data_IF_693197889032
#
_entry.id   IF_693197889032
#
_cell.length_a   1.000
_cell.length_b   1.000
_cell.length_c   1.000
_cell.angle_alpha   90.00
_cell.angle_beta   90.00
_cell.angle_gamma   90.00
#
_symmetry.space_group_name_H-M   'P 1'
#
loop_
_entity.id
_entity.type
_entity.pdbx_description
1 polymer ?
#
# COMPACT_ATOMS: atom_id res chain seq x y z
N UNK A 1 6.68 24.64 13.61
CA UNK A 1 5.61 23.16 13.57
C UNK A 1 6.33 21.72 14.38
N UNK A 2 6.15 21.54 15.21
CA UNK A 2 7.14 20.58 16.14
C UNK A 2 6.63 19.30 15.61
N UNK A 3 7.36 18.53 15.28
CA UNK A 3 7.40 17.10 14.92
C UNK A 3 5.92 15.96 15.09
N UNK A 4 5.75 16.43 16.47
CA UNK A 4 4.64 15.75 17.18
C UNK A 4 3.04 16.26 16.19
N UNK A 5 3.29 17.43 15.95
CA UNK A 5 1.88 17.95 15.29
C UNK A 5 1.66 17.67 13.83
N UNK A 6 3.02 17.26 13.51
CA UNK A 6 3.02 16.58 12.26
C UNK A 6 2.23 15.27 11.96
N UNK A 7 2.56 14.07 12.67
CA UNK A 7 2.50 13.20 12.64
C UNK A 7 0.71 13.02 13.52
N UNK A 8 0.17 13.57 14.38
CA UNK A 8 -1.17 13.72 14.79
C UNK A 8 -1.66 14.36 13.26
N UNK A 9 -1.38 14.82 12.58
CA UNK A 9 -2.20 14.97 10.89
C UNK A 9 -2.11 13.91 10.17
N UNK A 10 -1.51 12.78 10.27
CA UNK A 10 -1.56 11.62 9.54
C UNK A 10 -1.95 10.65 10.11
N UNK A 11 -2.50 10.80 11.49
CA UNK A 11 -3.30 9.38 12.26
C UNK A 11 -4.97 9.41 11.49
N UNK A 12 -5.44 8.50 11.60
CA UNK A 12 -6.79 8.11 11.40
C UNK A 12 -7.46 9.33 12.17
N UNK A 13 -8.98 9.76 11.60
CA UNK A 13 -9.96 10.82 12.14
C UNK A 13 -10.92 10.23 12.41
N UNK A 14 -11.44 9.54 11.38
CA UNK A 14 -13.03 9.17 10.98
C UNK A 14 -12.80 7.73 10.81
N UNK A 15 -14.46 7.09 10.92
CA UNK A 15 -14.95 5.62 11.22
C UNK A 15 -14.26 4.85 10.00
N UNK A 16 -14.29 5.43 8.76
CA UNK A 16 -13.24 4.78 7.87
C UNK A 16 -12.17 4.51 7.55
N UNK A 17 -11.53 5.72 7.66
CA UNK A 17 -9.78 5.44 8.17
C UNK A 17 -9.19 5.10 8.92
N UNK A 18 -10.35 4.68 10.53
CA UNK A 18 -10.34 3.44 11.59
C UNK A 18 -10.34 1.92 10.95
N UNK A 19 -11.50 2.17 10.17
CA UNK A 19 -12.36 1.07 9.90
C UNK A 19 -11.37 0.08 8.31
N UNK A 20 -10.26 0.77 7.76
CA UNK A 20 -9.02 0.54 7.14
C UNK A 20 -7.83 0.05 8.02
N UNK A 21 -7.44 0.44 8.54
CA UNK A 21 -6.17 0.57 9.50
C UNK A 21 -6.47 -0.31 10.77
N UNK A 22 -7.33 -0.33 11.87
CA UNK A 22 -7.12 -1.31 12.62
C UNK A 22 -7.50 -2.54 12.15
N UNK A 23 -8.71 -3.08 11.10
CA UNK A 23 -8.44 -4.34 10.98
C UNK A 23 -7.24 -4.92 10.30
N UNK A 24 -6.63 -4.27 9.46
CA UNK A 24 -5.34 -4.63 9.08
C UNK A 24 -4.21 -5.02 9.92
N UNK A 25 -4.36 -4.31 11.23
CA UNK A 25 -3.44 -4.46 12.33
C UNK A 25 -3.77 -5.53 13.28
N UNK A 26 -4.81 -5.54 13.51
CA UNK A 26 -5.66 -6.48 14.19
C UNK A 26 -5.62 -8.07 13.57
N UNK A 27 -5.46 -7.74 12.02
CA UNK A 27 -5.42 -9.38 11.09
C UNK A 27 -3.58 -9.64 11.02
N UNK A 28 -2.46 -8.38 10.95
CA UNK A 28 -1.20 -8.92 11.29
C UNK A 28 -0.74 -9.47 12.20
N UNK A 29 -1.92 -8.59 13.69
CA UNK A 29 -0.89 -9.39 15.23
C UNK A 29 -1.48 -10.38 15.46
N UNK A 30 -2.57 -10.81 15.09
CA UNK A 30 -3.66 -12.03 15.53
C UNK A 30 -3.08 -13.16 14.94
N UNK A 31 -2.69 -13.33 13.43
CA UNK A 31 -2.30 -14.49 12.47
C UNK A 31 -0.92 -14.58 13.46
N UNK A 32 -0.09 -13.63 13.54
CA UNK A 32 1.10 -13.87 13.70
C UNK A 32 1.23 -14.67 15.70
N UNK A 33 0.65 -14.21 16.32
CA UNK A 33 0.33 -14.94 17.61
C UNK A 33 -0.55 -16.28 17.71
N UNK A 34 -1.58 -16.43 16.53
CA UNK A 34 -1.95 -17.95 16.71
C UNK A 34 -1.21 -19.17 16.01
N UNK A 35 -0.32 -18.02 14.97
CA UNK A 35 -0.76 -19.81 13.95
C UNK A 35 1.52 -19.25 13.84
N UNK A 36 2.15 -18.60 14.57
CA UNK A 36 3.69 -18.92 13.89
C UNK A 36 3.68 -19.81 15.14
N UNK A 37 4.98 -20.73 14.71
CA UNK A 37 5.33 -21.99 15.41
C UNK A 37 7.12 -21.76 15.01
N UNK A 38 8.37 -21.11 15.63
CA UNK A 38 9.61 -21.06 15.18
C UNK A 38 9.75 -22.48 14.88
N UNK A 39 9.83 -23.37 15.42
CA UNK A 39 10.14 -25.09 14.82
C UNK A 39 9.56 -25.44 13.39
N UNK A 40 8.75 -24.74 13.09
CA UNK A 40 7.64 -25.25 11.74
C UNK A 40 7.43 -23.95 10.67
N UNK A 41 8.60 -24.36 9.90
CA UNK A 41 8.89 -23.38 8.54
C UNK A 41 7.71 -23.11 7.56
N UNK A 42 6.70 -23.94 8.22
CA UNK A 42 5.20 -23.43 7.18
C UNK A 42 4.79 -22.22 8.14
N UNK A 43 4.74 -21.95 9.16
CA UNK A 43 4.18 -21.05 10.09
C UNK A 43 4.96 -19.70 9.68
N UNK A 44 5.92 -19.55 8.93
CA UNK A 44 6.48 -18.24 8.75
C UNK A 44 5.73 -17.47 7.28
N UNK A 45 5.04 -18.81 6.43
CA UNK A 45 4.59 -17.61 5.30
C UNK A 45 3.32 -17.38 5.99
N UNK A 46 1.88 -18.09 6.52
CA UNK A 46 1.08 -16.84 7.00
C UNK A 46 1.47 -15.91 7.73
N UNK A 47 2.12 -15.67 8.79
CA UNK A 47 2.75 -14.84 9.52
C UNK A 47 3.51 -13.96 9.02
N UNK A 48 4.31 -13.85 7.96
CA UNK A 48 5.43 -13.10 7.42
C UNK A 48 4.20 -12.40 6.25
N UNK A 49 3.17 -12.97 5.40
CA UNK A 49 1.62 -12.55 4.59
C UNK A 49 0.59 -11.98 5.43
N UNK A 50 0.84 -11.91 6.69
CA UNK A 50 -0.39 -11.42 7.28
C UNK A 50 0.67 -10.02 7.74
N UNK A 51 1.60 -10.08 8.37
CA UNK A 51 2.26 -8.98 8.49
C UNK A 51 2.82 -7.89 7.54
N UNK A 52 2.89 -8.90 6.46
CA UNK A 52 2.89 -7.52 5.24
C UNK A 52 1.87 -7.30 4.81
N UNK A 53 0.86 -7.63 4.32
CA UNK A 53 -0.17 -7.10 3.55
C UNK A 53 -1.28 -6.62 4.80
N UNK A 54 -1.65 -7.03 6.08
CA UNK A 54 -1.95 -6.43 7.29
C UNK A 54 -1.67 -5.59 7.85
N UNK A 55 -0.52 -5.80 8.61
CA UNK A 55 0.04 -5.03 9.19
C UNK A 55 0.66 -3.54 8.97
N UNK A 56 1.14 -3.78 7.98
CA UNK A 56 2.27 -2.80 6.94
C UNK A 56 1.90 -2.39 5.47
N UNK A 57 1.38 -2.94 5.16
CA UNK A 57 1.42 -2.60 3.52
C UNK A 57 -0.51 -1.91 3.97
N UNK A 58 -1.27 -2.09 4.45
CA UNK A 58 -2.56 -1.17 5.00
C UNK A 58 -2.31 0.44 5.21
N UNK A 59 -1.75 0.42 6.74
CA UNK A 59 -1.61 1.61 6.94
C UNK A 59 -0.47 2.08 6.25
N UNK A 60 0.09 1.48 5.09
CA UNK A 60 1.06 2.20 4.09
C UNK A 60 0.03 2.80 3.19
N UNK A 61 -1.03 1.97 2.77
CA UNK A 61 -2.01 2.33 1.16
C UNK A 61 -2.68 3.61 2.35
N UNK A 62 -3.12 3.32 3.10
CA UNK A 62 -3.89 4.72 4.29
C UNK A 62 -3.00 5.90 4.07
N UNK A 63 -2.04 5.68 4.07
CA UNK A 63 -0.98 7.03 4.09
C UNK A 63 -1.04 7.75 2.50
N UNK A 64 -0.89 6.94 1.48
CA UNK A 64 -1.45 7.38 0.28
C UNK A 64 -2.23 7.72 -0.48
N UNK A 65 -3.67 7.11 -0.06
CA UNK A 65 -4.54 7.53 0.34
C UNK A 65 -5.09 9.44 0.68
N UNK A 66 -4.49 9.30 2.21
CA UNK A 66 -4.70 10.39 3.21
C UNK A 66 -3.33 12.03 2.59
N UNK A 67 -2.29 11.34 1.84
CA UNK A 67 -1.56 11.68 1.48
C UNK A 67 -2.08 13.17 0.17
N UNK A 68 -3.19 13.01 -0.61
CA UNK A 68 -3.87 13.39 -1.51
C UNK A 68 -4.63 14.43 -1.42
N UNK A 69 -5.06 14.70 -0.34
CA UNK A 69 -5.00 15.93 0.67
C UNK A 69 -4.11 16.92 1.62
N UNK A 70 -3.41 16.57 1.65
CA UNK A 70 -2.25 17.02 2.66
C UNK A 70 -2.21 18.20 2.40
N UNK A 71 -2.38 18.98 3.68
CA UNK A 71 -2.24 20.41 3.40
C UNK A 71 -0.88 21.49 3.73
N UNK A 72 0.32 20.65 3.46
CA UNK A 72 1.65 21.49 3.18
C UNK A 72 2.65 20.53 2.51
N UNK A 73 4.17 21.06 2.43
CA UNK A 73 4.53 20.52 1.94
C UNK A 73 5.27 19.52 2.90
N UNK A 74 5.69 19.80 3.96
CA UNK A 74 6.49 19.15 5.40
C UNK A 74 5.50 18.40 5.40
N UNK A 75 3.88 18.23 5.74
CA UNK A 75 3.14 16.93 5.85
C UNK A 75 3.47 16.03 5.19
N UNK A 76 3.66 16.16 3.77
CA UNK A 76 3.33 15.66 2.35
C UNK A 76 4.61 14.60 2.59
N UNK A 77 5.74 15.68 2.91
CA UNK A 77 7.50 14.93 2.90
C UNK A 77 7.47 14.05 4.08
N UNK A 78 7.07 13.94 5.43
CA UNK A 78 6.98 12.79 6.71
C UNK A 78 5.97 12.34 5.84
N UNK A 79 5.00 11.96 5.19
CA UNK A 79 3.61 11.27 5.06
C UNK A 79 4.91 10.17 3.89
N UNK A 80 5.45 10.84 2.73
CA UNK A 80 6.11 10.10 1.82
C UNK A 80 6.94 8.97 2.50
N UNK A 81 7.54 9.51 3.26
CA UNK A 81 8.74 8.81 3.96
C UNK A 81 8.25 7.53 4.80
N UNK A 82 7.32 7.90 5.43
CA UNK A 82 6.27 6.78 6.30
C UNK A 82 5.86 5.56 4.88
N UNK A 83 5.23 6.39 4.23
CA UNK A 83 4.33 5.33 3.24
C UNK A 83 5.33 4.37 2.85
N UNK A 84 6.71 4.90 2.28
CA UNK A 84 7.76 4.21 1.48
C UNK A 84 8.95 3.35 2.83
N UNK A 85 8.41 3.86 3.98
CA UNK A 85 9.37 2.88 4.84
C UNK A 85 8.07 1.81 5.05
N UNK A 86 7.21 1.63 5.13
CA UNK A 86 5.94 0.63 5.77
C UNK A 86 5.89 -0.12 4.13
N UNK A 87 6.01 0.19 3.38
CA UNK A 87 6.08 -0.86 1.54
C UNK A 87 7.26 -1.15 1.77
N UNK A 88 8.50 -0.56 1.74
CA UNK A 88 9.35 -1.49 1.71
C UNK A 88 9.28 -2.38 2.40
N UNK A 89 9.17 -2.22 4.13
CA UNK A 89 9.34 -3.15 5.17
C UNK A 89 7.93 -4.85 4.65
N UNK A 90 6.97 -4.11 4.31
CA UNK A 90 5.69 -5.28 4.05
C UNK A 90 6.26 -5.52 2.75
N UNK A 91 6.77 -5.38 1.92
CA UNK A 91 7.62 -6.15 0.60
C UNK A 91 8.90 -7.07 1.28
N UNK A 92 9.70 -6.75 1.92
CA UNK A 92 10.41 -7.48 2.60
C UNK A 92 10.08 -8.45 3.39
N UNK A 93 8.47 -8.19 4.38
CA UNK A 93 8.05 -9.53 5.14
C UNK A 93 7.41 -10.39 4.10
N UNK A 94 6.47 -10.29 3.29
CA UNK A 94 5.89 -10.65 1.84
C UNK A 94 7.20 -11.93 1.38
N UNK A 95 8.39 -11.14 0.75
CA UNK A 95 9.48 -11.82 0.00
C UNK A 95 9.99 -13.10 1.12
N UNK A 96 10.56 -12.49 2.75
CA UNK A 96 10.42 -13.93 3.71
C UNK A 96 9.58 -14.88 3.42
N UNK A 97 8.41 -14.50 3.12
CA UNK A 97 6.91 -15.60 3.96
C UNK A 97 6.90 -16.27 2.30
N UNK A 98 7.49 -16.05 1.35
CA UNK A 98 7.76 -16.33 -0.32
C UNK A 98 8.76 -17.49 0.31
N UNK A 99 9.99 -17.10 0.40
CA UNK A 99 10.63 -17.94 0.60
C UNK A 99 10.74 -18.90 1.41
N UNK A 100 9.73 -18.78 2.80
CA UNK A 100 9.11 -19.89 3.72
C UNK A 100 8.54 -20.62 2.96
N UNK A 101 7.28 -20.80 1.97
CA UNK A 101 6.45 -21.26 1.64
C UNK A 101 7.44 -21.96 0.17
N UNK A 102 7.79 -21.57 -0.36
CA UNK A 102 8.97 -22.12 -1.54
C UNK A 102 10.26 -23.63 -0.80
N UNK A 103 10.69 -22.94 0.16
CA UNK A 103 11.38 -23.47 1.01
C UNK A 103 10.34 -24.88 1.64
N UNK A 104 9.83 -24.87 2.10
CA UNK A 104 8.31 -25.88 2.72
C UNK A 104 8.18 -26.50 1.82
N UNK A 105 7.48 -26.47 0.83
CA UNK A 105 7.44 -27.18 -0.61
C UNK A 105 8.60 -27.98 -0.97
N UNK A 106 9.25 -27.53 -1.37
CA UNK A 106 10.58 -28.22 -2.01
C UNK A 106 11.06 -29.10 -0.87
N UNK A 107 11.28 -28.93 0.20
CA UNK A 107 11.29 -29.80 1.25
C UNK A 107 10.44 -30.86 1.22
N UNK A 108 9.78 -30.79 1.31
CA UNK A 108 8.18 -31.51 1.12
C UNK A 108 7.87 -32.09 0.27
N UNK A 109 8.77 -32.01 -0.94
CA UNK A 109 8.04 -32.13 -2.76
C UNK A 109 6.90 -31.90 -3.31
N UNK A 110 6.20 -31.48 -2.87
CA UNK A 110 4.77 -30.17 -3.32
C UNK A 110 4.95 -29.45 -4.17
N UNK A 111 4.24 -29.71 -5.34
CA UNK A 111 4.17 -28.72 -6.30
C UNK A 111 3.98 -27.27 -6.16
N UNK A 112 4.64 -26.53 -6.65
CA UNK A 112 4.53 -25.08 -6.71
C UNK A 112 3.31 -24.35 -7.72
N UNK A 113 2.45 -23.17 -7.23
CA UNK A 113 1.11 -22.22 -8.11
C UNK A 113 0.42 -23.38 -8.33
N UNK A 114 0.12 -24.59 -7.90
CA UNK A 114 -1.03 -25.33 -8.56
C UNK A 114 -2.73 -25.19 -8.07
N UNK A 115 -2.46 -23.70 -6.68
CA UNK A 115 -3.71 -23.54 -6.12
C UNK A 115 -3.83 -21.72 -6.76
N UNK A 116 -5.56 -21.75 -6.97
CA UNK A 116 -5.60 -20.22 -6.66
C UNK A 116 -5.64 -19.30 -5.94
N UNK A 117 -4.89 -19.87 -4.76
CA UNK A 117 -4.01 -18.60 -3.67
C UNK A 117 -3.20 -18.42 -4.01
N UNK A 118 -2.16 -19.57 -4.39
CA UNK A 118 -0.90 -19.56 -4.79
C UNK A 118 -0.77 -18.55 -6.16
N UNK A 119 -1.15 -18.57 -7.33
CA UNK A 119 -1.12 -18.15 -8.41
C UNK A 119 -1.63 -16.74 -8.22
N UNK A 120 -2.73 -16.29 -7.53
CA UNK A 120 -3.22 -15.00 -7.32
C UNK A 120 -1.81 -14.18 -6.29
N UNK A 121 -1.71 -14.95 -5.25
CA UNK A 121 -0.86 -14.15 -4.42
C UNK A 121 0.79 -14.30 -5.21
N UNK A 122 1.15 -14.70 -5.92
CA UNK A 122 2.45 -14.76 -6.48
C UNK A 122 1.94 -13.81 -7.49
N UNK A 123 0.73 -13.48 -8.40
CA UNK A 123 0.44 -12.08 -9.11
C UNK A 123 0.30 -10.87 -8.49
N UNK A 124 -0.14 -11.02 -6.88
CA UNK A 124 0.16 -9.61 -6.20
C UNK A 124 1.75 -9.48 -5.79
N UNK A 125 2.22 -10.54 -5.41
CA UNK A 125 4.06 -10.03 -5.24
C UNK A 125 4.65 -9.35 -6.27
N UNK A 126 3.94 -9.90 -7.35
CA UNK A 126 4.38 -9.40 -8.45
C UNK A 126 4.39 -7.73 -8.28
N UNK A 127 2.81 -7.70 -8.69
CA UNK A 127 2.31 -6.31 -8.71
C UNK A 127 3.04 -5.37 -7.60
N UNK A 128 3.36 -5.74 -6.61
CA UNK A 128 3.81 -5.43 -5.44
C UNK A 128 5.32 -4.91 -5.89
N UNK A 129 5.99 -5.45 -5.79
CA UNK A 129 7.60 -5.14 -6.61
C UNK A 129 7.65 -4.24 -7.73
N UNK A 130 6.72 -4.54 -8.82
CA UNK A 130 6.55 -3.52 -9.34
C UNK A 130 6.24 -2.01 -9.21
N UNK A 131 4.79 -2.54 -8.21
CA UNK A 131 4.63 -0.54 -7.48
C UNK A 131 5.79 -0.36 -6.67
N UNK A 132 7.10 -1.43 -5.97
CA UNK A 132 8.03 -0.73 -5.55
C UNK A 132 8.85 0.26 -5.89
N UNK A 133 9.02 -0.75 -8.04
CA UNK A 133 10.21 -0.20 -7.98
C UNK A 133 9.85 1.31 -9.03
N UNK A 134 8.56 1.51 -9.51
CA UNK A 134 7.63 2.37 -9.58
C UNK A 134 7.88 3.80 -8.66
N UNK A 135 7.75 3.16 -7.41
CA UNK A 135 7.63 4.05 -6.40
C UNK A 135 8.90 4.63 -6.42
N UNK A 136 9.60 3.90 -6.01
CA UNK A 136 11.55 4.10 -6.45
C UNK A 136 11.81 5.56 -7.31
N UNK A 137 11.37 4.57 -8.51
CA UNK A 137 11.63 5.96 -8.97
C UNK A 137 10.80 7.39 -9.26
N UNK A 138 9.81 7.31 -8.33
CA UNK A 138 9.14 8.30 -8.08
C UNK A 138 9.90 8.93 -6.91
N UNK A 139 10.62 8.83 -5.82
CA UNK A 139 10.90 9.17 -4.82
C UNK A 139 12.26 10.13 -5.37
N UNK A 140 11.84 11.03 -5.56
CA UNK A 140 13.07 12.29 -5.34
C UNK A 140 14.52 12.20 -5.02
N UNK A 141 14.06 11.95 -3.48
CA UNK A 141 15.61 11.50 -2.91
C UNK A 141 16.57 10.39 -3.46
N UNK A 142 16.12 10.17 -4.55
CA UNK A 142 16.85 9.02 -5.22
C UNK A 142 17.37 9.66 -6.33
N UNK A 143 17.07 11.00 -7.00
CA UNK A 143 17.47 11.61 -7.83
C UNK A 143 16.70 11.05 -9.07
N UNK A 144 16.09 10.07 -9.42
CA UNK A 144 15.70 8.98 -10.38
C UNK A 144 14.95 10.51 -11.33
N UNK A 145 13.49 10.59 -9.91
CA UNK A 145 12.10 11.27 -10.50
C UNK A 145 12.84 12.80 -11.36
N UNK A 146 14.12 13.43 -11.41
CA UNK A 146 14.13 14.40 -12.14
C UNK A 146 15.16 13.98 -13.18
N UNK A 147 15.17 13.06 -13.60
CA UNK A 147 16.09 12.52 -15.01
C UNK A 147 14.98 12.41 -15.96
N UNK A 148 13.59 11.73 -15.32
CA UNK A 148 12.63 11.39 -16.19
C UNK A 148 11.77 12.50 -17.11
N UNK A 149 11.99 12.38 -18.40
CA UNK A 149 11.07 13.34 -19.12
C UNK A 149 9.57 13.61 -18.54
N UNK A 150 9.40 15.29 -18.51
CA UNK A 150 8.51 15.08 -17.93
C UNK A 150 6.82 14.96 -18.21
N UNK A 151 6.99 14.56 -19.91
CA UNK A 151 5.32 13.97 -20.19
C UNK A 151 5.15 12.35 -19.36
N UNK A 152 6.30 11.67 -18.93
CA UNK A 152 6.49 10.31 -18.33
C UNK A 152 6.45 10.21 -16.84
N UNK A 153 6.11 11.40 -16.27
CA UNK A 153 5.93 12.02 -14.50
C UNK A 153 4.54 11.28 -14.41
N UNK A 154 3.83 12.10 -14.91
CA UNK A 154 2.31 11.71 -14.96
C UNK A 154 1.66 10.14 -14.51
N UNK A 155 2.27 9.73 -15.62
CA UNK A 155 1.82 8.01 -16.07
C UNK A 155 2.63 7.35 -15.07
N UNK A 156 4.06 7.71 -14.76
CA UNK A 156 5.14 7.04 -13.88
C UNK A 156 3.86 6.79 -12.29
N UNK A 157 3.49 8.02 -11.84
CA UNK A 157 2.61 8.34 -10.44
C UNK A 157 1.33 7.52 -10.68
N UNK A 158 0.20 7.56 -11.87
CA UNK A 158 -0.47 6.70 -11.99
C UNK A 158 -0.45 5.28 -12.03
N UNK A 159 0.75 4.79 -13.12
CA UNK A 159 1.18 3.77 -12.52
C UNK A 159 1.05 3.12 -11.36
N UNK A 160 2.39 3.34 -10.27
CA UNK A 160 2.39 3.44 -9.39
C UNK A 160 1.59 3.00 -8.34
N UNK A 161 0.33 4.18 -8.28
CA UNK A 161 -1.24 4.10 -7.27
C UNK A 161 -1.97 2.93 -7.91
N UNK A 162 -1.58 2.45 -9.29
CA UNK A 162 -2.97 1.75 -9.15
C UNK A 162 -1.96 0.20 -9.58
N UNK A 163 -0.85 -0.08 -9.53
CA UNK A 163 -0.28 -1.48 -9.62
C UNK A 163 -0.09 -1.40 -7.76
N UNK A 164 0.18 -0.37 -6.98
CA UNK A 164 0.04 -0.93 -5.49
C UNK A 164 -0.84 -0.94 -4.94
N UNK A 165 -2.24 -0.11 -5.28
CA UNK A 165 -2.98 -0.18 -5.15
C UNK A 165 -3.93 -2.58 -5.35
N UNK A 166 -4.07 -2.60 -6.98
CA UNK A 166 -4.21 -3.64 -7.27
C UNK A 166 -3.37 -4.75 -6.19
N UNK A 167 -2.05 -4.76 -6.24
CA UNK A 167 -1.22 -5.78 -5.07
C UNK A 167 -1.66 -5.68 -4.04
N UNK A 168 -2.48 -4.79 -3.48
CA UNK A 168 -3.00 -4.88 -1.98
C UNK A 168 -3.99 -5.66 -2.20
N UNK A 169 -5.56 -5.18 -2.44
CA UNK A 169 -6.50 -5.86 -3.38
C UNK A 169 -6.32 -7.50 -3.73
N UNK A 170 -5.14 -7.69 -4.36
CA UNK A 170 -4.93 -8.83 -4.89
C UNK A 170 -4.57 -9.85 -3.35
N UNK A 171 -3.47 -9.28 -2.56
CA UNK A 171 -2.98 -9.88 -1.01
C UNK A 171 -4.10 -10.40 -0.61
N UNK A 172 -5.31 -9.31 -0.40
CA UNK A 172 -6.46 -9.04 0.36
C UNK A 172 -7.24 -10.43 -0.24
N UNK A 173 -7.43 -10.85 -1.33
CA UNK A 173 -7.90 -11.97 -2.05
C UNK A 173 -7.52 -12.96 -1.67
N UNK A 174 -5.88 -13.30 -2.04
CA UNK A 174 -5.11 -14.38 -2.01
C UNK A 174 -5.35 -14.66 -0.32
N UNK A 175 -5.30 -14.01 0.77
CA UNK A 175 -5.67 -14.45 1.98
C UNK A 175 -6.82 -14.67 2.36
N UNK A 176 -7.99 -14.33 1.64
CA UNK A 176 -9.42 -14.71 1.83
C UNK A 176 -9.22 -16.19 0.98
N UNK A 177 -9.06 -16.53 0.37
CA UNK A 177 -8.87 -17.93 -0.14
C UNK A 177 -8.55 -18.57 0.69
N UNK A 178 -7.21 -18.72 0.57
CA UNK A 178 -6.47 -19.25 1.88
C UNK A 178 -7.08 -19.55 3.38
N UNK A 179 -7.90 -18.54 3.53
CA UNK A 179 -8.58 -18.92 4.99
C UNK A 179 -9.63 -20.00 4.91
N UNK A 180 -10.16 -20.10 4.06
CA UNK A 180 -11.08 -21.38 3.34
C UNK A 180 -10.67 -22.81 2.91
N UNK A 181 -9.56 -22.98 3.24
CA UNK A 181 -8.43 -23.97 3.19
C UNK A 181 -8.26 -24.88 4.65
N UNK A 182 -8.95 -25.96 4.29
CA UNK A 182 -8.77 -26.75 5.67
C UNK A 182 -7.85 -26.90 6.79
N UNK A 183 -6.34 -26.16 6.19
CA UNK A 183 -5.38 -26.07 6.76
C UNK A 183 -4.98 -24.79 7.71
N UNK A 184 -6.05 -24.00 7.56
CA UNK A 184 -6.07 -22.64 7.90
C UNK A 184 -6.79 -23.08 9.02
N UNK A 185 -7.96 -23.83 9.48
CA UNK A 185 -9.10 -23.90 10.57
C UNK A 185 -8.04 -25.13 11.36
N UNK A 186 -7.52 -26.22 10.87
CA UNK A 186 -6.77 -26.95 11.76
C UNK A 186 -5.17 -25.96 12.57
N UNK A 187 -4.29 -25.21 12.15
CA UNK A 187 -3.94 -24.16 12.61
C UNK A 187 -3.82 -23.29 13.61
N UNK A 188 -5.12 -22.89 12.78
CA UNK A 188 -6.08 -21.51 14.21
C UNK A 188 -6.90 -22.30 15.08
N UNK A 189 -6.78 -23.95 15.26
CA UNK A 189 -7.77 -24.02 16.15
C UNK A 189 -8.86 -24.44 16.47
N UNK A 190 -9.99 -23.80 14.99
CA UNK A 190 -11.03 -24.44 14.96
C UNK A 190 -11.46 -22.70 13.64
N UNK A 191 -12.83 -22.59 13.67
CA UNK A 191 -13.13 -21.76 12.81
C UNK A 191 -13.70 -20.29 13.31
N UNK A 192 -12.85 -19.81 14.53
CA UNK A 192 -13.27 -18.64 14.71
C UNK A 192 -12.57 -17.62 14.55
N UNK A 193 -11.08 -17.66 14.58
CA UNK A 193 -10.18 -16.87 14.27
C UNK A 193 -10.44 -16.40 12.50
N UNK A 194 -10.17 -17.94 11.93
CA UNK A 194 -10.80 -17.28 10.86
C UNK A 194 -11.76 -16.94 9.54
N UNK A 195 -12.78 -16.75 10.82
CA UNK A 195 -13.96 -15.95 10.59
C UNK A 195 -13.97 -14.32 11.31
N UNK A 196 -13.11 -14.33 12.36
CA UNK A 196 -12.75 -12.94 12.22
C UNK A 196 -11.56 -12.00 11.58
N UNK A 197 -11.27 -13.38 10.42
CA UNK A 197 -10.17 -12.43 9.95
C UNK A 197 -10.39 -12.39 8.63
N UNK A 198 -11.68 -12.80 8.34
CA UNK A 198 -12.30 -12.73 7.09
C UNK A 198 -13.26 -11.16 7.18
N UNK A 199 -14.11 -11.44 8.46
CA UNK A 199 -14.20 -10.01 8.80
C UNK A 199 -13.46 -8.45 8.75
N UNK A 200 -12.44 -8.73 9.22
CA UNK A 200 -11.15 -7.56 9.30
C UNK A 200 -11.06 -7.14 7.61
N UNK A 201 -10.38 -8.13 6.49
CA UNK A 201 -10.32 -7.77 5.48
C UNK A 201 -11.37 -7.27 4.73
N UNK A 202 -12.70 -7.78 4.75
CA UNK A 202 -13.55 -7.50 4.35
C UNK A 202 -14.29 -5.79 4.73
N UNK A 203 -13.87 -5.20 6.08
CA UNK A 203 -14.06 -3.78 6.39
C UNK A 203 -12.89 -3.27 6.23
N UNK A 204 -11.89 -4.10 6.05
CA UNK A 204 -10.80 -3.21 5.93
C UNK A 204 -10.96 -2.70 4.14
N UNK A 205 -11.08 -3.85 3.02
CA UNK A 205 -10.93 -3.31 2.04
C UNK A 205 -12.03 -2.56 1.90
N UNK A 206 -13.59 -2.53 2.34
CA UNK A 206 -14.70 -1.56 2.05
C UNK A 206 -14.42 -0.40 2.80
N UNK A 207 -13.39 0.06 3.64
CA UNK A 207 -13.57 0.84 3.70
C UNK A 207 -11.92 1.68 3.22
N UNK A 208 -11.18 0.96 2.65
CA UNK A 208 -10.06 1.30 1.65
C UNK A 208 -11.04 1.62 -0.02
N UNK A 209 -11.50 1.09 -0.41
CA UNK A 209 -12.72 1.35 -1.93
C UNK A 209 -13.52 2.45 -1.06
N UNK A 210 -14.27 3.28 -0.20
CA UNK A 210 -15.07 4.08 0.36
C UNK A 210 -13.75 5.29 0.21
N UNK A 211 -12.93 5.08 0.88
CA UNK A 211 -11.67 6.63 0.87
C UNK A 211 -11.65 6.66 -0.32
N UNK A 212 -10.86 5.81 -1.44
CA UNK A 212 -10.36 6.10 -2.75
C UNK A 212 -11.43 6.66 -3.37
N UNK A 213 -13.20 6.24 -2.96
CA UNK A 213 -13.93 6.92 -4.07
C UNK A 213 -14.62 8.09 -4.04
N UNK A 214 -14.04 8.52 -2.27
CA UNK A 214 -14.56 9.91 -1.62
C UNK A 214 -13.10 10.73 -1.58
N UNK A 215 -11.78 10.03 -2.51
CA UNK A 215 -11.17 11.52 -2.52
C UNK A 215 -11.19 12.26 -4.06
N UNK A 216 -10.55 12.98 -3.96
CA UNK A 216 -10.81 14.34 -5.31
C UNK A 216 -10.05 13.40 -6.33
N UNK A 217 -10.44 13.13 -7.25
CA UNK A 217 -10.09 12.78 -8.35
C UNK A 217 -9.51 13.78 -9.06
N UNK A 218 -7.75 13.02 -9.27
CA UNK A 218 -6.81 13.82 -10.15
C UNK A 218 -7.08 14.70 -11.38
N UNK A 219 -8.00 14.81 -11.72
CA UNK A 219 -9.00 15.85 -12.69
C UNK A 219 -8.54 17.09 -12.33
N UNK A 220 -9.15 17.55 -10.87
CA UNK A 220 -9.04 18.92 -10.44
C UNK A 220 -7.37 19.24 -10.36
N UNK A 221 -6.79 18.33 -9.97
CA UNK A 221 -5.52 19.08 -9.72
C UNK A 221 -4.52 18.94 -10.83
N UNK A 222 -5.20 18.37 -11.80
CA UNK A 222 -4.73 18.62 -13.65
C UNK A 222 -5.42 20.00 -14.23
N UNK A 223 -6.37 20.66 -13.88
CA UNK A 223 -7.05 21.37 -13.97
C UNK A 223 -6.99 22.74 -13.64
N UNK A 224 -6.24 22.53 -12.15
CA UNK A 224 -5.95 23.71 -11.26
C UNK A 224 -4.33 23.97 -11.79
N UNK A 225 -3.07 23.12 -12.32
CA UNK A 225 -2.25 22.88 -12.53
C UNK A 225 -2.43 24.00 -14.08
N UNK A 226 -3.40 23.41 -14.75
CA UNK A 226 -3.07 24.29 -16.26
C UNK A 226 -3.83 25.61 -15.59
N UNK A 227 -5.16 25.98 -15.55
CA UNK A 227 -5.18 27.50 -15.03
C UNK A 227 -4.23 28.62 -14.00
N UNK A 228 -3.32 28.25 -13.62
CA UNK A 228 -2.10 28.51 -13.34
C UNK A 228 -1.51 28.63 -14.12
N UNK A 229 -1.15 28.46 -14.96
CA UNK A 229 0.06 28.28 -15.95
C UNK A 229 -0.14 29.43 -17.30
N UNK A 230 -1.48 30.36 -17.03
CA UNK A 230 -1.60 30.87 -18.23
C UNK A 230 -1.71 32.58 -17.62
N UNK A 231 -1.10 32.96 -17.03
CA UNK A 231 -1.03 34.27 -16.51
C UNK A 231 0.33 35.61 -16.36
N UNK A 232 0.94 35.14 -17.14
CA UNK A 232 2.42 35.58 -17.58
C UNK A 232 2.36 36.22 -18.92
N UNK A 233 1.59 37.09 -19.66
CA UNK A 233 1.86 37.87 -20.53
C UNK A 233 2.23 39.60 -20.14
N UNK A 234 3.05 40.03 -19.76
CA UNK A 234 3.53 41.15 -19.97
C UNK A 234 2.96 42.44 -20.91
N UNK A 235 2.16 43.39 -21.04
CA UNK A 235 1.88 44.43 -21.64
C UNK A 235 2.97 45.05 -21.54
N UNK A 236 4.03 45.30 -21.59
CA UNK A 236 4.83 46.26 -21.39
C UNK A 236 4.91 47.74 -22.49
N UNK A 237 3.78 48.46 -21.99
CA UNK A 237 3.30 50.01 -22.67
C UNK A 237 4.96 50.93 -22.25
N UNK A 238 5.34 51.15 -23.39
CA UNK A 238 6.27 51.80 -23.35
C UNK A 238 6.36 53.40 -23.26
N UNK A 239 6.78 54.18 -22.30
CA UNK A 239 6.75 55.56 -21.92
C UNK A 239 7.44 56.01 -23.30
N UNK A 240 7.11 56.49 -23.69
CA UNK A 240 7.94 57.76 -25.18
C UNK A 240 7.91 59.21 -23.91
N UNK A 241 9.27 59.97 -23.92
CA UNK A 241 9.45 61.07 -23.44
C UNK A 241 9.72 62.17 -24.34
N UNK A 242 9.02 63.24 -24.26
CA UNK A 242 9.27 64.45 -25.12
C UNK A 242 9.19 65.30 -24.46
N UNK A 243 9.55 66.37 -24.62
CA UNK A 243 11.42 66.92 -25.04
C UNK A 243 11.45 67.65 -23.38
#
# INVERSE_FOLDING_TARGET
MSSSSSLRALAPRGWREWGMVVPGLFLGASVALVTFDPLVLFSFHPTAMALGYGALMTPGAFLALKLRGAPGPALRVAGLWAHAALQTAASAACFGGLVAIVANKTIKRKPHLVSLHATLGAASLLLALCALASGAGAFRALGIWDRLPDRVKPLAKRAHRNLGFAAWVAGQAAAMIALNLPSTERHAGGTAWPNAWRAAILVSVACAASLKLHTPSLKRDAEEGFAGGGGGGGSGEGRRGTP
#
